data_IF_659132857165
#
_entry.id   IF_659132857165
#
_cell.length_a   1.000
_cell.length_b   1.000
_cell.length_c   1.000
_cell.angle_alpha   90.00
_cell.angle_beta   90.00
_cell.angle_gamma   90.00
#
_symmetry.space_group_name_H-M   'P 1'
#
loop_
_entity.id
_entity.type
_entity.pdbx_description
1 polymer ?
#
# COMPACT_ATOMS: atom_id res chain seq x y z
N UNK A 1 4.54 24.25 4.71
CA UNK A 1 5.77 23.53 3.73
C UNK A 1 4.98 21.94 3.65
N UNK A 2 5.52 21.15 2.49
CA UNK A 2 5.60 19.55 2.93
C UNK A 2 6.58 18.60 2.46
N UNK A 3 6.31 17.45 3.67
CA UNK A 3 7.11 16.21 3.34
C UNK A 3 6.67 15.12 2.22
N UNK A 4 6.69 14.61 1.40
CA UNK A 4 6.88 13.91 0.48
C UNK A 4 7.40 12.20 0.47
N UNK A 5 6.87 11.37 0.12
CA UNK A 5 7.44 10.23 0.09
C UNK A 5 6.69 9.53 -0.91
N UNK A 6 7.05 8.48 -2.02
CA UNK A 6 6.13 7.20 -2.70
C UNK A 6 7.01 6.02 -2.23
N UNK A 7 6.15 4.89 -2.52
CA UNK A 7 6.50 4.09 -1.98
C UNK A 7 6.18 2.89 -3.69
N UNK A 8 6.39 2.11 -3.77
CA UNK A 8 6.35 0.89 -4.46
C UNK A 8 5.68 0.15 -3.94
N UNK A 9 4.54 -1.02 -4.01
CA UNK A 9 4.11 -2.69 -3.58
C UNK A 9 3.84 -3.19 -4.66
N UNK A 10 4.23 -4.27 -4.70
CA UNK A 10 3.58 -5.54 -5.43
C UNK A 10 2.31 -6.67 -4.64
N UNK A 11 1.69 -6.11 -5.40
CA UNK A 11 0.43 -7.50 -5.08
C UNK A 11 -0.32 -7.90 -5.85
N UNK A 12 -0.85 -9.10 -5.87
CA UNK A 12 -2.31 -9.30 -5.92
C UNK A 12 -3.39 -9.16 -5.26
N UNK A 13 -4.50 -9.54 -6.52
CA UNK A 13 -6.13 -9.14 -6.22
C UNK A 13 -6.73 -9.65 -6.83
N UNK A 14 -8.15 -9.48 -6.67
CA UNK A 14 -9.48 -9.47 -7.24
C UNK A 14 -10.56 -8.79 -7.16
N UNK A 15 -11.44 -8.52 -7.74
CA UNK A 15 -12.45 -7.44 -7.42
C UNK A 15 -13.77 -9.14 -7.19
N UNK A 16 -14.13 -9.21 -6.23
CA UNK A 16 -15.50 -10.23 -6.06
C UNK A 16 -16.62 -9.72 -5.79
N UNK A 17 -17.68 -10.56 -6.86
CA UNK A 17 -18.45 -9.37 -7.50
C UNK A 17 -18.30 -8.72 -8.52
N UNK A 18 -17.30 -8.18 -9.06
CA UNK A 18 -17.69 -7.83 -10.31
C UNK A 18 -17.37 -7.95 -11.52
N UNK A 19 -18.53 -7.46 -12.22
CA UNK A 19 -18.67 -7.95 -13.80
C UNK A 19 -17.50 -7.52 -14.74
N UNK A 20 -16.48 -8.04 -14.97
CA UNK A 20 -15.48 -7.60 -15.58
C UNK A 20 -14.33 -8.17 -15.60
N UNK A 21 -13.73 -7.58 -16.69
CA UNK A 21 -12.19 -8.54 -16.18
C UNK A 21 -11.15 -8.90 -14.74
N UNK A 22 -11.44 -7.48 -14.12
CA UNK A 22 -11.07 -7.59 -12.80
C UNK A 22 -11.34 -8.31 -11.60
N UNK A 23 -12.70 -9.23 -12.14
CA UNK A 23 -13.22 -10.38 -11.23
C UNK A 23 -11.92 -11.55 -11.23
N UNK A 24 -11.12 -11.73 -12.34
CA UNK A 24 -10.58 -12.82 -12.42
C UNK A 24 -8.93 -12.14 -10.82
N UNK A 25 -8.20 -13.11 -10.58
CA UNK A 25 -6.93 -13.05 -10.15
C UNK A 25 -5.88 -12.52 -10.92
N UNK A 26 -5.71 -10.92 -10.41
CA UNK A 26 -4.37 -10.40 -11.24
C UNK A 26 -3.56 -10.08 -10.10
N UNK A 27 -2.36 -8.99 -10.50
CA UNK A 27 -1.71 -8.30 -9.53
C UNK A 27 -1.55 -7.08 -10.09
N UNK A 28 -0.70 -6.07 -9.25
CA UNK A 28 -0.26 -4.33 -9.67
C UNK A 28 1.05 -4.24 -9.38
N UNK A 29 1.77 -3.12 -9.79
CA UNK A 29 2.38 -2.39 -8.98
C UNK A 29 1.63 -1.21 -8.49
N UNK A 30 1.10 -1.31 -7.12
CA UNK A 30 0.51 -0.34 -6.73
C UNK A 30 1.28 0.73 -5.86
N UNK A 31 1.43 2.28 -6.12
CA UNK A 31 1.99 3.65 -5.97
C UNK A 31 1.41 4.53 -5.10
N UNK A 32 2.37 4.63 -3.71
CA UNK A 32 1.49 5.16 -2.66
C UNK A 32 2.27 6.10 -2.78
N UNK A 33 2.07 7.46 -2.54
CA UNK A 33 2.01 8.94 -2.46
C UNK A 33 1.75 9.00 -0.91
N UNK A 34 2.45 9.43 -0.09
CA UNK A 34 2.52 10.08 1.51
C UNK A 34 2.67 11.51 1.52
N UNK A 35 1.88 12.41 1.93
CA UNK A 35 2.13 13.96 1.94
C UNK A 35 2.03 14.23 3.05
N UNK A 36 2.98 14.87 3.96
CA UNK A 36 2.56 15.53 5.37
C UNK A 36 3.00 17.14 5.12
N UNK A 37 1.48 17.72 5.55
CA UNK A 37 2.01 19.06 6.00
C UNK A 37 2.22 19.63 7.24
N UNK A 38 2.83 20.71 7.46
CA UNK A 38 2.77 21.39 8.81
C UNK A 38 4.18 22.60 8.72
N UNK A 39 4.18 23.45 9.49
CA UNK A 39 5.35 23.90 9.82
C UNK A 39 6.43 23.39 9.65
N UNK A 40 7.55 24.08 9.33
CA UNK A 40 9.22 23.36 9.24
C UNK A 40 9.53 23.48 10.58
N UNK A 41 9.97 22.34 10.81
CA UNK A 41 10.61 21.71 11.74
C UNK A 41 12.33 22.38 11.55
N UNK A 42 12.99 23.74 12.04
CA UNK A 42 14.27 24.02 12.17
C UNK A 42 15.22 23.15 12.49
N UNK A 43 15.29 21.95 12.69
CA UNK A 43 15.87 21.65 13.39
C UNK A 43 16.33 20.19 12.24
N UNK A 44 15.55 19.81 11.25
CA UNK A 44 16.00 18.95 10.17
C UNK A 44 15.35 19.83 8.79
N UNK A 45 15.44 21.14 9.06
CA UNK A 45 14.96 21.85 7.53
C UNK A 45 13.17 21.38 6.67
N UNK A 46 12.95 20.58 7.40
CA UNK A 46 11.75 20.23 6.71
C UNK A 46 10.28 20.06 7.49
N UNK A 47 9.21 19.77 7.04
CA UNK A 47 8.36 19.44 7.79
C UNK A 47 8.34 18.27 8.73
N UNK A 48 8.12 16.85 8.17
CA UNK A 48 8.75 15.86 8.75
C UNK A 48 10.30 15.03 7.78
N UNK A 49 11.04 14.04 8.63
CA UNK A 49 12.18 13.10 7.45
C UNK A 49 11.43 12.63 6.79
N UNK A 50 11.88 12.66 5.46
CA UNK A 50 10.91 11.77 4.33
C UNK A 50 11.06 10.02 4.80
N UNK A 51 12.37 9.80 5.41
CA UNK A 51 12.85 8.24 5.38
C UNK A 51 12.36 7.82 6.30
N UNK A 52 12.36 8.72 7.59
CA UNK A 52 10.87 8.30 9.08
C UNK A 52 9.10 8.26 8.13
N UNK A 53 8.55 9.30 7.45
CA UNK A 53 7.71 8.70 6.78
C UNK A 53 7.57 7.37 5.95
N UNK A 54 8.63 6.91 5.33
CA UNK A 54 8.80 5.91 4.65
C UNK A 54 8.85 4.37 5.35
N UNK A 55 9.78 4.65 6.69
CA UNK A 55 9.86 3.50 7.54
C UNK A 55 8.47 3.22 8.54
N UNK A 56 7.70 4.62 9.06
CA UNK A 56 6.27 4.20 10.02
C UNK A 56 5.27 3.47 8.27
N UNK A 57 5.18 3.81 7.41
CA UNK A 57 4.65 3.21 6.05
C UNK A 57 4.75 2.01 6.27
N UNK A 58 6.47 1.92 5.72
CA UNK A 58 6.77 0.23 5.95
C UNK A 58 6.27 -0.87 6.80
N UNK A 59 6.14 -0.46 8.08
CA UNK A 59 6.11 -1.01 9.34
C UNK A 59 4.44 -1.64 9.12
N UNK A 60 3.62 -0.77 8.10
CA UNK A 60 2.33 -1.70 8.42
C UNK A 60 2.11 -2.41 6.57
N UNK A 61 3.15 -1.65 6.44
CA UNK A 61 2.98 -2.00 4.31
C UNK A 61 3.47 -3.03 3.82
N UNK A 62 4.52 -3.60 4.25
CA UNK A 62 5.03 -4.77 4.15
C UNK A 62 4.54 -5.83 3.91
N UNK A 63 2.99 -6.21 5.06
CA UNK A 63 2.50 -7.26 5.10
C UNK A 63 1.57 -7.37 3.58
N UNK A 64 1.43 -6.10 2.85
CA UNK A 64 1.06 -6.16 1.87
C UNK A 64 1.70 -6.74 0.51
N UNK A 65 3.17 -6.12 0.60
CA UNK A 65 3.96 -6.04 -0.66
C UNK A 65 4.06 -7.99 -0.85
N UNK A 66 4.52 -8.23 -1.93
CA UNK A 66 4.16 -9.66 -2.64
C UNK A 66 3.30 -10.16 -1.80
N UNK A 67 2.19 -9.72 -1.54
CA UNK A 67 0.75 -10.72 -0.78
C UNK A 67 -0.31 -10.79 -1.80
N UNK A 68 -0.96 -11.79 -1.52
CA UNK A 68 -2.37 -11.54 -2.68
C UNK A 68 -3.52 -11.05 -1.39
N UNK A 69 -3.98 -9.90 -1.79
CA UNK A 69 -4.80 -9.21 -0.98
C UNK A 69 -6.18 -9.45 -1.28
N UNK A 70 -7.12 -10.53 -0.53
CA UNK A 70 -8.47 -11.19 -0.75
C UNK A 70 -9.14 -10.26 0.28
N UNK A 71 -10.67 -10.14 -0.63
CA UNK A 71 -11.74 -10.02 0.68
C UNK A 71 -11.88 -11.55 1.76
N UNK A 72 -12.23 -11.70 3.06
CA UNK A 72 -12.07 -12.68 3.79
C UNK A 72 -13.39 -13.76 3.67
N UNK A 73 -14.05 -12.89 3.14
CA UNK A 73 -15.71 -13.48 2.48
C UNK A 73 -15.26 -13.94 0.83
N UNK A 74 -14.21 -14.12 0.45
CA UNK A 74 -14.54 -14.39 -0.87
C UNK A 74 -14.04 -16.11 -0.91
N UNK A 75 -14.50 -16.26 -1.84
CA UNK A 75 -14.98 -18.14 -2.40
C UNK A 75 -13.55 -18.79 -2.44
N UNK A 76 -12.68 -18.10 -3.10
CA UNK A 76 -11.45 -18.65 -3.50
C UNK A 76 -10.74 -18.76 -2.43
N UNK A 77 -10.56 -17.95 -1.08
CA UNK A 77 -10.38 -18.00 0.31
C UNK A 77 -9.68 -19.53 0.49
N UNK A 78 -10.46 -20.29 0.76
CA UNK A 78 -10.38 -21.90 1.07
C UNK A 78 -9.22 -22.81 0.09
N UNK A 79 -9.02 -22.44 -0.94
CA UNK A 79 -7.99 -22.51 -2.41
C UNK A 79 -7.27 -22.17 -2.19
N UNK A 80 -6.55 -20.72 -2.31
CA UNK A 80 -5.60 -20.37 -1.33
C UNK A 80 -4.73 -20.94 -0.15
N UNK A 81 -5.68 -20.64 0.87
CA UNK A 81 -4.89 -21.47 2.30
C UNK A 81 -4.55 -23.09 2.33
N UNK A 82 -5.49 -23.90 1.78
CA UNK A 82 -5.37 -25.09 1.48
C UNK A 82 -5.79 -25.86 2.47
#
# INVERSE_FOLDING_TARGET
MRSFTTLDLQYAHRFYGFKGEAQYLHGHTGILTIEVEDDINMGVNMVFPCNEIKKIAWDVLQNFDHALVLREDDPLLPAILG
#
